data_IF_505020755605
#
_entry.id   IF_505020755605
#
_cell.length_a   1.000
_cell.length_b   1.000
_cell.length_c   1.000
_cell.angle_alpha   90.00
_cell.angle_beta   90.00
_cell.angle_gamma   90.00
#
_symmetry.space_group_name_H-M   'P 1'
#
loop_
_entity.id
_entity.type
_entity.pdbx_description
1 polymer ?
#
# COMPACT_ATOMS: atom_id res chain seq x y z
N UNK A 1 2.33 -1.66 21.10
CA UNK A 1 1.20 -3.04 21.11
C UNK A 1 0.11 -2.83 20.70
N UNK A 2 -0.31 -2.17 22.01
CA UNK A 2 -1.55 -1.72 22.15
C UNK A 2 -2.21 -0.58 21.03
N UNK A 3 -1.20 0.25 20.31
CA UNK A 3 -1.80 1.15 19.50
C UNK A 3 -2.19 0.12 18.61
N UNK A 4 -1.62 -1.07 18.21
CA UNK A 4 -1.60 -2.10 16.91
C UNK A 4 -2.96 -2.58 16.74
N UNK A 5 -3.36 -3.17 17.92
CA UNK A 5 -4.33 -3.73 18.08
C UNK A 5 -5.61 -3.04 17.85
N UNK A 6 -5.40 -1.88 18.10
CA UNK A 6 -7.00 -0.65 17.84
C UNK A 6 -6.57 -0.75 16.48
N UNK A 7 -5.97 0.02 15.62
CA UNK A 7 -5.69 -0.04 14.29
C UNK A 7 -6.23 -0.91 13.69
N UNK A 8 -6.03 -2.21 14.21
CA UNK A 8 -6.34 -3.38 13.15
C UNK A 8 -7.92 -3.74 13.38
N UNK A 9 -8.21 -3.25 14.52
CA UNK A 9 -9.60 -3.59 14.62
C UNK A 9 -10.26 -2.56 14.05
N UNK A 10 -9.64 -1.06 13.72
CA UNK A 10 -10.12 -0.03 12.81
C UNK A 10 -10.44 -0.40 11.36
N UNK A 11 -9.46 -1.34 11.04
CA UNK A 11 -9.44 -1.59 9.50
C UNK A 11 -10.29 -2.94 9.22
N UNK A 12 -10.54 -3.70 10.50
CA UNK A 12 -11.85 -5.05 10.30
C UNK A 12 -12.61 -4.21 9.89
N UNK A 13 -13.07 -3.19 10.92
CA UNK A 13 -14.03 -2.51 10.88
C UNK A 13 -14.36 -1.67 9.63
N UNK A 14 -13.50 -1.49 8.76
CA UNK A 14 -13.53 -0.68 7.54
C UNK A 14 -13.72 -1.79 6.24
N UNK A 15 -12.94 -3.54 6.83
CA UNK A 15 -13.06 -4.38 6.03
C UNK A 15 -14.60 -4.66 5.90
N UNK A 16 -15.45 -4.63 6.71
CA UNK A 16 -16.53 -4.91 6.97
C UNK A 16 -17.62 -4.54 6.46
N UNK A 17 -17.56 -2.97 6.24
CA UNK A 17 -18.15 -1.98 5.69
C UNK A 17 -17.94 -2.29 4.04
N UNK A 18 -16.76 -2.60 3.75
CA UNK A 18 -16.49 -2.74 2.35
C UNK A 18 -16.73 -4.24 1.43
N UNK A 19 -17.26 -3.73 0.45
CA UNK A 19 -17.25 -4.98 -0.53
C UNK A 19 -16.02 -5.80 -1.00
N UNK A 20 -16.46 -7.29 -1.37
CA UNK A 20 -15.39 -7.84 -2.08
C UNK A 20 -14.36 -7.18 -3.07
N UNK A 21 -14.69 -6.02 -3.14
CA UNK A 21 -13.60 -5.23 -4.29
C UNK A 21 -12.32 -4.90 -3.13
N UNK A 22 -13.22 -4.41 -2.12
CA UNK A 22 -11.94 -4.32 -1.50
C UNK A 22 -11.06 -5.40 -0.81
N UNK A 23 -11.58 -6.35 -0.61
CA UNK A 23 -10.39 -7.41 0.19
C UNK A 23 -9.26 -7.64 -1.24
N UNK A 24 -9.41 -7.68 -2.50
CA UNK A 24 -8.29 -7.33 -3.11
C UNK A 24 -6.88 -6.50 -2.87
N UNK A 25 -7.34 -5.15 -2.71
CA UNK A 25 -6.38 -4.22 -1.78
C UNK A 25 -5.89 -4.69 -0.70
N UNK A 26 -6.64 -4.96 0.31
CA UNK A 26 -5.75 -5.60 1.28
C UNK A 26 -5.33 -6.44 1.36
N UNK A 27 -5.52 -7.52 0.69
CA UNK A 27 -4.97 -8.71 0.40
C UNK A 27 -3.40 -8.14 -0.52
N UNK A 28 -3.44 -7.35 -1.36
CA UNK A 28 -2.23 -6.98 -2.27
C UNK A 28 -1.34 -6.04 -1.01
N UNK A 29 -1.83 -5.50 -0.76
CA UNK A 29 -1.16 -4.01 0.76
C UNK A 29 -0.27 -5.53 1.58
N UNK A 30 -1.22 -6.37 2.15
CA UNK A 30 -0.28 -6.90 3.60
C UNK A 30 0.44 -7.97 2.76
N UNK A 31 0.23 -8.27 1.54
CA UNK A 31 1.61 -9.02 1.32
C UNK A 31 2.75 -8.30 0.54
N UNK A 32 3.01 -6.82 0.22
CA UNK A 32 3.54 -5.75 0.24
C UNK A 32 4.38 -5.44 1.46
N UNK A 33 3.48 -5.40 2.31
CA UNK A 33 4.17 -4.70 3.46
C UNK A 33 4.75 -6.12 4.28
N UNK A 34 4.07 -7.26 4.48
CA UNK A 34 4.73 -8.65 4.85
C UNK A 34 6.16 -8.51 3.70
N UNK A 35 6.33 -8.64 2.76
CA UNK A 35 7.79 -8.95 2.04
C UNK A 35 8.83 -7.85 2.01
N UNK A 36 8.20 -6.25 2.06
CA UNK A 36 9.21 -5.57 2.30
C UNK A 36 9.86 -5.47 4.19
N UNK A 37 8.86 -5.76 5.03
CA UNK A 37 9.38 -5.97 6.18
C UNK A 37 10.44 -7.59 6.75
N UNK A 38 10.14 -8.13 5.87
CA UNK A 38 10.79 -9.70 6.09
C UNK A 38 12.13 -9.06 5.26
N UNK A 39 12.20 -8.63 4.29
CA UNK A 39 13.85 -8.61 3.35
C UNK A 39 14.40 -6.97 4.22
N UNK A 40 14.01 -7.01 4.60
CA UNK A 40 14.28 -5.38 5.25
C UNK A 40 14.73 -5.53 6.80
N UNK A 41 14.16 -6.90 7.21
CA UNK A 41 14.16 -6.81 8.71
C UNK A 41 14.01 -5.58 9.63
N UNK A 42 12.57 -5.51 9.09
CA UNK A 42 11.80 -4.04 9.81
C UNK A 42 10.99 -4.30 11.44
N UNK A 43 10.70 -3.67 12.26
CA UNK A 43 9.65 -3.79 13.18
C UNK A 43 8.25 -3.88 12.23
N UNK A 44 7.18 -4.33 13.34
CA UNK A 44 5.61 -4.97 12.92
C UNK A 44 5.50 -3.66 13.20
N UNK A 45 5.96 -2.75 13.74
CA UNK A 45 4.99 -1.27 13.36
C UNK A 45 5.26 -0.80 12.30
N UNK A 46 6.62 -0.81 11.56
CA UNK A 46 7.42 -0.68 10.22
C UNK A 46 6.39 -1.03 9.64
N UNK A 47 5.80 -2.00 9.51
CA UNK A 47 5.44 -2.82 8.88
C UNK A 47 3.54 -2.84 8.34
N UNK A 48 3.27 -2.31 9.33
CA UNK A 48 1.73 -1.90 9.83
C UNK A 48 1.93 -0.62 8.56
N UNK A 49 2.38 0.07 9.28
CA UNK A 49 3.06 2.04 8.65
C UNK A 49 2.94 1.38 6.97
N UNK A 50 3.82 0.47 6.18
CA UNK A 50 3.76 0.47 5.17
C UNK A 50 2.82 -0.30 4.39
N UNK A 51 1.94 -0.66 5.48
CA UNK A 51 0.59 -1.48 4.60
C UNK A 51 -0.63 -0.69 5.07
N UNK A 52 -0.11 0.33 5.66
CA UNK A 52 -1.75 1.61 5.49
C UNK A 52 -0.91 2.56 4.37
N UNK A 53 -0.21 2.48 4.28
CA UNK A 53 0.52 3.66 3.10
C UNK A 53 0.40 2.86 1.63
N UNK A 54 0.53 1.48 1.91
CA UNK A 54 -0.04 0.63 0.25
C UNK A 54 -1.41 0.91 0.19
N UNK A 55 -2.43 0.68 1.22
CA UNK A 55 -3.37 0.52 1.17
C UNK A 55 -4.33 1.96 0.87
N UNK A 56 -3.93 2.88 1.27
CA UNK A 56 -4.08 4.27 0.87
C UNK A 56 -4.05 4.70 -0.68
N UNK A 57 -2.90 3.92 -1.45
CA UNK A 57 -2.46 4.13 -2.37
C UNK A 57 -3.50 3.50 -3.65
N UNK A 58 -4.12 2.31 -3.15
CA UNK A 58 -4.82 1.40 -3.59
C UNK A 58 -5.81 1.58 -3.81
N UNK A 59 -6.45 2.42 -2.76
CA UNK A 59 -7.64 3.05 -2.52
C UNK A 59 -8.03 4.51 -3.43
N UNK A 60 -6.94 5.31 -3.55
CA UNK A 60 -6.98 6.06 -4.30
C UNK A 60 -7.13 5.72 -6.06
N UNK A 61 -6.29 4.99 -5.72
CA UNK A 61 -6.09 4.01 -7.35
C UNK A 61 -7.39 3.58 -8.10
N UNK A 62 -8.16 2.86 -6.98
CA UNK A 62 -9.33 2.19 -7.15
C UNK A 62 -10.37 3.54 -7.38
N UNK A 63 -10.34 4.31 -6.19
CA UNK A 63 -11.43 5.33 -6.58
C UNK A 63 -11.22 5.91 -7.88
N UNK A 64 -10.40 6.68 -8.10
CA UNK A 64 -10.29 7.24 -8.95
C UNK A 64 -10.02 6.49 -10.67
N UNK A 65 -10.07 5.51 -10.89
CA UNK A 65 -10.20 4.79 -11.98
C UNK A 65 -11.35 3.72 -12.22
N UNK A 66 -11.49 3.04 -10.93
CA UNK A 66 -12.78 1.91 -10.97
C UNK A 66 -14.11 3.13 -11.54
N UNK A 67 -14.32 2.21 -12.72
CA UNK A 67 -16.20 3.04 -13.17
C UNK A 67 -15.83 4.22 -13.84
N UNK A 68 -14.52 4.66 -14.11
CA UNK A 68 -14.48 5.85 -15.22
C UNK A 68 -14.22 5.37 -16.25
N UNK A 69 -14.50 6.25 -17.57
CA UNK A 69 -14.15 5.72 -18.81
C UNK A 69 -12.58 6.41 -19.18
N UNK A 70 -11.51 6.32 -18.43
CA UNK A 70 -10.43 6.67 -18.59
C UNK A 70 -9.34 6.48 -19.68
N UNK A 71 -8.71 7.21 -20.64
CA UNK A 71 -7.77 6.81 -21.44
C UNK A 71 -6.40 6.22 -20.92
N UNK A 72 -5.29 5.07 -21.50
CA UNK A 72 -4.54 5.05 -20.90
C UNK A 72 -3.50 5.85 -20.21
N UNK A 73 -3.40 6.89 -20.82
CA UNK A 73 -2.72 8.29 -20.54
C UNK A 73 -3.07 9.07 -19.39
N UNK A 74 -4.42 9.00 -19.34
CA UNK A 74 -5.06 9.25 -18.04
C UNK A 74 -5.03 8.01 -16.62
N UNK A 75 -5.01 7.00 -17.20
CA UNK A 75 -4.56 6.00 -15.89
C UNK A 75 -3.30 5.66 -15.57
N UNK A 76 -2.52 6.11 -16.30
CA UNK A 76 -1.07 6.32 -16.01
C UNK A 76 -0.70 7.22 -14.95
N UNK A 77 -1.46 8.82 -15.19
CA UNK A 77 -1.31 9.80 -14.84
C UNK A 77 -1.82 9.49 -13.60
N UNK A 78 -3.06 8.82 -12.94
CA UNK A 78 -3.45 8.34 -11.91
C UNK A 78 -2.39 7.63 -11.00
N UNK A 79 -1.79 6.53 -11.79
CA UNK A 79 -0.79 5.98 -10.97
C UNK A 79 0.42 6.47 -10.51
N UNK A 80 0.95 7.34 -11.50
CA UNK A 80 2.11 8.13 -11.16
C UNK A 80 1.50 9.17 -10.37
N UNK A 81 1.08 9.58 -9.78
CA UNK A 81 0.28 10.99 -8.88
C UNK A 81 0.40 10.08 -7.59
N UNK A 82 -0.42 8.85 -7.93
CA UNK A 82 -0.28 8.03 -6.15
C UNK A 82 0.73 7.51 -5.55
N UNK A 83 1.94 7.17 -6.65
CA UNK A 83 2.99 6.66 -6.57
C UNK A 83 4.12 7.40 -6.40
N UNK A 84 3.91 8.87 -6.67
CA UNK A 84 4.35 9.46 -5.90
C UNK A 84 4.03 10.10 -4.71
N UNK A 85 2.66 10.16 -3.98
CA UNK A 85 2.31 10.32 -3.25
C UNK A 85 2.82 9.12 -2.10
N UNK A 86 2.98 8.37 -2.74
CA UNK A 86 3.13 6.95 -1.80
C UNK A 86 4.59 7.13 -1.05
N UNK A 87 5.99 7.48 -2.41
CA UNK A 87 6.50 7.94 -1.56
C UNK A 87 7.11 8.50 -0.58
N UNK A 88 6.50 10.13 -0.79
CA UNK A 88 6.33 11.37 0.05
C UNK A 88 5.37 11.14 1.10
N UNK A 89 4.90 9.83 1.75
CA UNK A 89 4.01 9.17 2.77
C UNK A 89 5.50 8.35 3.34
N UNK A 90 5.97 7.70 2.80
CA UNK A 90 6.98 6.69 3.34
C UNK A 90 8.28 7.50 4.20
N UNK A 91 8.26 8.75 3.26
CA UNK A 91 9.35 9.35 3.70
C UNK A 91 9.48 10.47 5.14
N UNK A 92 8.26 10.11 5.48
CA UNK A 92 7.32 10.86 6.41
C UNK A 92 8.35 9.55 7.91
N UNK A 93 7.90 8.32 7.66
CA UNK A 93 9.03 7.69 8.51
C UNK A 93 10.27 7.05 8.52
N UNK A 94 10.55 7.16 7.08
CA UNK A 94 11.67 6.16 6.56
C UNK A 94 12.51 6.97 6.10
N UNK A 95 13.84 7.02 6.04
CA UNK A 95 14.44 7.64 5.24
C UNK A 95 15.03 7.73 3.73
N UNK A 96 15.14 8.44 3.02
CA UNK A 96 15.32 7.85 1.30
C UNK A 96 16.22 6.55 1.32
N UNK A 97 16.84 6.31 1.86
CA UNK A 97 17.39 4.97 1.10
C UNK A 97 16.44 3.75 1.80
N UNK A 98 15.96 3.87 2.67
CA UNK A 98 15.01 3.04 3.32
C UNK A 98 13.76 2.73 2.61
N UNK A 99 13.41 3.66 2.30
CA UNK A 99 12.06 4.03 1.32
C UNK A 99 12.39 3.88 0.12
N UNK A 100 13.75 4.15 -0.53
CA UNK A 100 13.71 3.32 -1.61
C UNK A 100 13.94 1.80 -2.22
N UNK A 101 14.86 1.15 -0.74
CA UNK A 101 14.91 -0.06 -0.54
C UNK A 101 12.93 -0.64 0.22
N UNK A 102 12.12 -0.35 0.32
CA UNK A 102 11.12 -0.91 0.77
C UNK A 102 10.66 -0.90 -0.71
N UNK A 103 10.07 -0.22 -1.70
CA UNK A 103 9.99 0.33 -3.04
C UNK A 103 10.55 -0.79 -3.87
N UNK A 104 11.28 -1.32 -3.75
CA UNK A 104 12.65 -2.15 -4.90
C UNK A 104 11.93 -3.27 -4.41
N UNK A 105 11.39 -3.54 -3.11
CA UNK A 105 11.50 -5.02 -2.73
C UNK A 105 9.73 -5.27 -3.32
N UNK A 106 9.05 -4.02 -3.12
CA UNK A 106 8.17 -4.33 -3.64
C UNK A 106 7.55 -4.52 -5.10
N UNK A 107 8.82 -3.80 -5.69
CA UNK A 107 8.51 -3.95 -7.14
C UNK A 107 8.75 -5.28 -7.97
N UNK A 108 9.83 -5.80 -7.32
CA UNK A 108 10.53 -6.82 -7.21
C UNK A 108 9.31 -8.37 -7.05
N UNK A 109 8.98 -7.95 -5.41
CA UNK A 109 7.53 -9.00 -5.49
C UNK A 109 6.43 -8.72 -6.69
N UNK A 110 5.91 -7.57 -7.41
CA UNK A 110 4.88 -7.51 -8.55
C UNK A 110 5.57 -8.38 -9.65
N UNK A 111 7.17 -7.96 -10.00
CA UNK A 111 7.63 -9.33 -11.00
C UNK A 111 7.30 -10.68 -11.28
N UNK A 112 7.69 -11.12 -10.00
CA UNK A 112 7.31 -12.66 -9.75
C UNK A 112 6.67 -12.76 -10.19
N UNK A 113 5.06 -12.28 -9.53
CA UNK A 113 3.69 -12.57 -9.15
C UNK A 113 3.48 -12.84 -11.04
N UNK A 114 3.73 -12.15 -11.83
CA UNK A 114 3.64 -11.99 -13.52
C UNK A 114 3.14 -13.08 -13.97
#
# INVERSE_FOLDING_TARGET
>A
MKNSIKIFALLLLFSLNSNAQNNYQIKKATMFSEHAATQLELSDEDQKFIYETYIAKFMNDRENIFGKDLSKEERQAVYKASSKKLRQSMKVRFDQPTTAAIMKAVLELQKRNQ
#
